data_IF_148590461832
#
_entry.id   IF_148590461832
#
_cell.length_a   1.000
_cell.length_b   1.000
_cell.length_c   1.000
_cell.angle_alpha   90.00
_cell.angle_beta   90.00
_cell.angle_gamma   90.00
#
_symmetry.space_group_name_H-M   'P 1'
#
loop_
_entity.id
_entity.type
_entity.pdbx_description
1 polymer ?
#
# COMPACT_ATOMS: atom_id res chain seq x y z
N UNK A 1 11.72 -11.44 -14.94
CA UNK A 1 10.89 -11.03 -15.83
C UNK A 1 11.59 -9.53 -16.03
N UNK A 2 11.10 -9.21 -17.38
CA UNK A 2 11.81 -8.23 -18.23
C UNK A 2 10.23 -7.22 -18.07
N UNK A 3 9.74 -6.24 -17.28
CA UNK A 3 8.96 -5.41 -17.76
C UNK A 3 9.08 -5.01 -19.03
N UNK A 4 7.86 -5.52 -19.45
CA UNK A 4 8.06 -4.97 -20.80
C UNK A 4 7.04 -3.88 -21.06
N UNK A 5 7.33 -3.26 -22.11
CA UNK A 5 6.89 -1.86 -22.53
C UNK A 5 5.29 -1.83 -22.66
N UNK A 6 4.49 -2.82 -22.96
CA UNK A 6 3.10 -3.75 -22.82
C UNK A 6 2.34 -3.25 -21.47
N UNK A 7 3.15 -3.80 -20.15
CA UNK A 7 2.94 -3.54 -19.16
C UNK A 7 2.90 -2.01 -18.90
N UNK A 8 4.08 -1.64 -18.98
CA UNK A 8 3.59 0.05 -18.85
C UNK A 8 3.11 0.53 -19.66
N UNK A 9 2.70 0.56 -20.66
CA UNK A 9 1.93 1.02 -21.60
C UNK A 9 -0.13 0.96 -21.08
N UNK A 10 -0.05 -0.54 -20.14
CA UNK A 10 -1.33 -0.74 -19.56
C UNK A 10 -0.94 0.10 -18.10
N UNK A 11 0.31 -0.09 -17.17
CA UNK A 11 -0.18 0.76 -16.36
C UNK A 11 -0.57 2.20 -16.28
N UNK A 12 0.35 3.08 -17.30
CA UNK A 12 0.16 4.34 -17.76
C UNK A 12 -1.44 4.74 -18.03
N UNK A 13 -2.14 3.65 -18.74
CA UNK A 13 -3.27 4.13 -18.88
C UNK A 13 -4.46 3.99 -18.04
N UNK A 14 -4.19 2.47 -17.64
CA UNK A 14 -5.24 2.25 -16.33
C UNK A 14 -5.13 2.76 -15.30
N UNK A 15 -3.34 3.03 -14.18
CA UNK A 15 -2.79 3.62 -13.09
C UNK A 15 -2.92 2.19 -12.21
N UNK A 16 -3.41 1.16 -12.91
CA UNK A 16 -2.86 -0.29 -11.86
C UNK A 16 -2.47 -1.62 -13.18
N UNK A 17 -2.02 -2.65 -12.85
CA UNK A 17 -1.58 -3.48 -13.41
C UNK A 17 -1.84 -4.84 -12.13
N UNK A 18 -2.37 -5.86 -12.89
CA UNK A 18 -1.57 -7.40 -12.38
C UNK A 18 -0.09 -7.69 -12.34
N UNK A 19 0.35 -8.09 -11.35
CA UNK A 19 1.70 -8.85 -12.10
C UNK A 19 1.37 -10.15 -11.63
N UNK A 20 2.10 -11.44 -12.61
CA UNK A 20 2.40 -12.64 -12.43
C UNK A 20 3.44 -12.83 -10.67
N UNK A 21 3.57 -13.69 -10.80
CA UNK A 21 3.77 -14.46 -9.59
C UNK A 21 5.66 -14.19 -9.82
N UNK A 22 6.04 -13.25 -9.18
CA UNK A 22 7.74 -13.03 -9.10
C UNK A 22 8.69 -13.17 -7.98
N UNK A 23 8.19 -13.53 -6.87
CA UNK A 23 8.48 -14.36 -5.70
C UNK A 23 8.65 -16.21 -5.55
N UNK A 24 9.65 -16.42 -5.38
CA UNK A 24 10.06 -18.07 -5.23
C UNK A 24 9.12 -18.88 -4.01
N UNK A 25 9.26 -19.90 -4.48
CA UNK A 25 7.96 -20.44 -3.26
C UNK A 25 8.51 -20.35 -1.93
N UNK A 26 10.30 -20.51 -1.75
CA UNK A 26 10.73 -20.40 -0.73
C UNK A 26 10.45 -19.05 -0.07
N UNK A 27 10.58 -18.03 -1.01
CA UNK A 27 9.86 -16.81 -0.51
C UNK A 27 9.06 -16.54 0.16
N UNK A 28 7.79 -16.79 -0.27
CA UNK A 28 6.94 -16.78 -0.69
C UNK A 28 6.02 -17.85 0.98
N UNK A 29 6.50 -19.10 1.00
CA UNK A 29 6.86 -19.71 2.20
C UNK A 29 7.74 -18.87 3.40
N UNK A 30 8.78 -18.29 3.18
CA UNK A 30 8.99 -17.82 4.35
C UNK A 30 8.16 -16.06 5.19
N UNK A 31 7.80 -15.58 3.87
CA UNK A 31 6.94 -14.68 3.96
C UNK A 31 5.58 -15.37 4.97
N UNK A 32 5.13 -15.99 4.33
CA UNK A 32 4.05 -16.62 5.52
C UNK A 32 4.08 -16.80 6.59
N UNK A 33 5.31 -17.54 7.15
CA UNK A 33 6.20 -17.77 8.37
C UNK A 33 5.85 -16.70 8.94
N UNK A 34 6.93 -15.59 8.74
CA UNK A 34 6.67 -14.10 9.36
C UNK A 34 5.46 -13.94 9.54
N UNK A 35 4.41 -13.90 8.74
CA UNK A 35 3.09 -13.12 9.32
C UNK A 35 2.78 -14.13 10.39
N UNK A 36 2.80 -15.16 10.34
CA UNK A 36 2.32 -16.30 11.76
C UNK A 36 2.92 -15.46 12.88
N UNK A 37 4.45 -15.13 12.72
CA UNK A 37 5.39 -15.14 14.00
C UNK A 37 4.92 -13.58 14.37
N UNK A 38 4.33 -12.87 13.69
CA UNK A 38 4.32 -11.07 14.12
C UNK A 38 2.53 -11.34 14.16
N UNK A 39 1.43 -12.23 13.63
CA UNK A 39 0.47 -12.63 14.24
C UNK A 39 0.59 -12.88 15.62
N UNK A 40 1.30 -14.26 16.19
CA UNK A 40 1.39 -14.33 17.31
C UNK A 40 2.26 -13.34 18.62
N UNK A 41 3.06 -12.76 17.52
CA UNK A 41 3.73 -11.45 18.78
C UNK A 41 2.85 -10.34 19.33
N UNK A 42 1.98 -10.49 18.67
CA UNK A 42 0.47 -9.80 18.98
C UNK A 42 1.00 -8.25 17.89
N UNK A 43 0.10 -7.01 18.09
CA UNK A 43 -0.18 -5.31 17.38
C UNK A 43 1.26 -4.83 17.47
N UNK A 44 1.96 -4.80 16.93
CA UNK A 44 2.74 -3.94 16.67
C UNK A 44 1.84 -2.29 15.54
N UNK A 45 0.62 -2.92 15.89
CA UNK A 45 -0.12 -1.37 15.48
C UNK A 45 0.63 -0.57 15.60
N UNK A 46 0.55 0.57 15.05
CA UNK A 46 0.93 2.13 15.45
C UNK A 46 -0.51 2.52 16.06
N UNK A 47 -0.60 1.38 16.96
CA UNK A 47 -1.40 2.06 18.20
C UNK A 47 -0.24 2.54 19.41
N UNK A 48 -0.18 3.76 19.42
CA UNK A 48 0.74 4.69 20.36
C UNK A 48 1.01 3.92 21.97
N UNK A 49 1.42 2.87 22.01
CA UNK A 49 2.42 2.79 22.69
C UNK A 49 3.45 3.35 22.51
N UNK A 50 3.78 4.46 22.96
CA UNK A 50 5.20 5.50 22.79
C UNK A 50 5.98 4.01 23.54
N UNK A 51 7.00 3.55 21.75
CA UNK A 51 8.13 2.64 22.97
C UNK A 51 8.62 4.25 23.85
N UNK A 52 9.42 3.52 24.57
CA UNK A 52 10.53 4.35 25.26
C UNK A 52 10.63 5.64 24.67
N UNK A 53 11.11 5.78 23.70
CA UNK A 53 11.02 6.97 22.85
C UNK A 53 10.25 8.23 22.64
N UNK A 54 9.06 8.47 22.83
CA UNK A 54 7.85 9.23 23.41
C UNK A 54 7.35 9.69 22.00
N UNK A 55 7.00 8.98 21.02
CA UNK A 55 6.47 9.22 19.67
C UNK A 55 4.91 9.80 19.60
N UNK A 56 4.65 10.43 19.78
CA UNK A 56 3.23 10.44 19.85
C UNK A 56 2.46 10.54 18.86
N UNK A 57 1.74 9.37 18.51
CA UNK A 57 0.58 9.53 17.15
C UNK A 57 0.17 10.33 16.20
N UNK A 58 0.51 10.75 15.10
CA UNK A 58 -0.16 11.86 13.88
C UNK A 58 -1.46 11.18 13.14
N UNK A 59 -1.73 9.99 13.61
CA UNK A 59 -3.07 9.19 12.51
C UNK A 59 -3.96 9.06 14.11
N UNK A 60 -4.65 9.67 14.02
CA UNK A 60 -5.88 9.54 15.18
C UNK A 60 -6.56 8.65 13.89
N UNK A 61 -6.84 8.42 12.69
CA UNK A 61 -7.51 7.47 12.16
C UNK A 61 -6.78 6.74 12.37
N UNK A 62 -5.81 5.80 12.74
CA UNK A 62 -5.37 4.70 12.89
C UNK A 62 -5.74 3.75 14.67
N UNK A 63 -5.65 4.58 15.21
CA UNK A 63 -6.20 4.69 16.31
C UNK A 63 -8.30 4.62 16.90
N UNK A 64 -9.04 4.38 15.60
CA UNK A 64 -10.25 3.97 16.03
C UNK A 64 -10.66 2.79 16.02
N UNK A 65 -11.00 1.93 16.30
CA UNK A 65 -11.66 1.03 16.89
C UNK A 65 -12.31 -0.02 15.82
N UNK A 66 -12.87 0.70 15.10
CA UNK A 66 -13.21 0.05 13.26
C UNK A 66 -12.18 -0.18 12.54
N UNK A 67 -10.91 0.42 12.48
CA UNK A 67 -9.73 0.19 11.76
C UNK A 67 -9.48 -1.35 12.13
N UNK A 68 -9.12 -1.85 13.01
CA UNK A 68 -9.06 -3.59 13.53
C UNK A 68 -9.85 -4.45 12.13
N UNK A 69 -11.20 -3.57 12.35
CA UNK A 69 -12.25 -4.78 11.31
C UNK A 69 -12.08 -4.31 10.01
N UNK A 70 -11.39 -3.49 9.97
CA UNK A 70 -10.74 -3.51 8.13
C UNK A 70 -9.46 -4.48 7.76
N UNK A 71 -8.85 -3.57 8.71
CA UNK A 71 -7.23 -4.55 8.40
C UNK A 71 -6.45 -4.54 9.56
N UNK A 72 -5.35 -5.54 10.13
CA UNK A 72 -4.71 -5.53 10.99
C UNK A 72 -3.11 -5.12 10.37
N UNK A 73 -2.09 -4.20 10.35
CA UNK A 73 -1.26 -3.92 10.15
C UNK A 73 0.41 -4.06 10.63
N UNK A 74 1.34 -4.13 10.26
CA UNK A 74 2.56 -4.13 10.72
C UNK A 74 3.24 -3.64 9.63
N UNK A 75 3.94 -2.33 10.41
CA UNK A 75 5.13 -1.84 9.32
C UNK A 75 6.21 -2.13 9.06
N UNK A 76 7.06 -1.28 8.06
CA UNK A 76 8.18 -1.73 8.32
C UNK A 76 9.13 -3.32 8.34
N UNK A 77 7.97 -4.22 7.93
CA UNK A 77 8.46 -5.44 8.20
C UNK A 77 9.89 -6.05 7.54
N UNK A 78 10.55 -5.16 6.11
CA UNK A 78 11.49 -5.81 5.91
C UNK A 78 12.81 -4.97 6.85
N UNK A 79 12.84 -4.29 7.52
CA UNK A 79 13.46 -4.00 8.91
C UNK A 79 13.80 -4.66 9.30
N UNK A 80 12.64 -5.74 10.04
CA UNK A 80 13.01 -6.44 11.17
C UNK A 80 13.22 -7.89 10.43
N UNK A 81 12.97 -8.12 9.23
CA UNK A 81 13.45 -9.52 8.37
C UNK A 81 13.87 -9.05 6.91
N UNK A 82 15.14 -9.36 7.43
CA UNK A 82 16.28 -8.59 6.29
C UNK A 82 16.10 -9.47 5.04
N UNK A 83 15.92 -10.40 5.26
CA UNK A 83 15.63 -11.73 4.33
C UNK A 83 14.31 -11.19 3.07
N UNK A 84 13.55 -10.29 3.74
CA UNK A 84 12.78 -9.84 3.18
C UNK A 84 13.11 -8.61 1.70
N UNK A 85 14.61 -8.07 1.95
CA UNK A 85 14.83 -7.12 1.58
C UNK A 85 15.37 -7.76 -0.17
N UNK A 86 15.64 -8.85 -0.45
CA UNK A 86 15.85 -9.24 -1.88
C UNK A 86 14.40 -9.26 -2.80
N UNK A 87 13.25 -9.49 -1.96
CA UNK A 87 11.90 -9.13 -2.37
C UNK A 87 11.56 -7.71 -2.92
N UNK A 88 12.32 -6.57 -1.52
CA UNK A 88 11.86 -5.60 -2.03
C UNK A 88 12.82 -4.93 -3.09
N UNK A 89 14.23 -5.55 -3.31
CA UNK A 89 14.54 -5.01 -4.69
C UNK A 89 14.07 -6.07 -6.09
N UNK A 90 13.29 -6.76 -6.04
CA UNK A 90 13.09 -7.64 -6.90
C UNK A 90 11.76 -6.60 -7.83
N UNK A 91 10.64 -6.08 -6.61
CA UNK A 91 9.90 -5.13 -7.41
C UNK A 91 10.57 -3.94 -6.99
N UNK A 92 11.58 -3.15 -6.42
CA UNK A 92 11.42 -2.27 -7.42
C UNK A 92 12.53 -1.33 -8.96
N UNK A 93 12.93 -2.76 -9.34
CA UNK A 93 13.04 -2.65 -10.36
C UNK A 93 11.58 -2.86 -11.74
N UNK A 94 10.31 -2.98 -10.80
CA UNK A 94 9.40 -3.00 -11.43
C UNK A 94 8.59 -1.33 -11.35
N UNK A 95 8.96 -0.69 -10.12
CA UNK A 95 8.36 0.59 -9.77
C UNK A 95 9.43 1.27 -10.59
N UNK A 96 10.82 1.61 -10.98
CA UNK A 96 11.47 2.11 -11.44
C UNK A 96 10.84 2.30 -13.11
N UNK A 97 10.43 1.19 -13.72
CA UNK A 97 9.94 0.97 -15.14
C UNK A 97 8.74 1.75 -15.13
N UNK A 98 7.49 1.47 -14.12
CA UNK A 98 6.24 2.32 -14.11
C UNK A 98 6.21 3.53 -13.71
N UNK A 99 6.81 3.71 -12.58
CA UNK A 99 6.99 5.47 -12.53
C UNK A 99 8.23 6.20 -14.08
N UNK A 100 9.51 5.00 -14.45
CA UNK A 100 9.60 6.11 -15.43
C UNK A 100 10.77 7.03 -14.49
N UNK A 101 11.55 6.71 -13.47
CA UNK A 101 12.62 7.06 -13.00
C UNK A 101 13.46 6.84 -12.27
N UNK A 102 15.04 7.28 -12.59
CA UNK A 102 16.00 6.07 -12.37
C UNK A 102 16.55 5.69 -11.20
N UNK A 103 15.83 6.35 -10.12
CA UNK A 103 15.80 5.74 -8.62
C UNK A 103 14.97 6.19 -7.75
N UNK A 104 14.98 4.77 -6.81
CA UNK A 104 13.75 4.65 -5.95
C UNK A 104 13.50 4.74 -4.79
N UNK A 105 13.26 5.12 -3.70
CA UNK A 105 12.99 5.02 -2.08
C UNK A 105 12.17 3.65 -1.80
N UNK A 106 12.14 3.06 -0.56
CA UNK A 106 10.60 2.16 -0.25
C UNK A 106 10.48 3.35 0.50
N UNK A 107 9.52 3.97 0.42
CA UNK A 107 8.91 4.90 1.38
C UNK A 107 8.53 4.11 2.99
N UNK A 108 7.79 2.96 2.50
CA UNK A 108 7.43 2.17 3.80
C UNK A 108 6.72 0.66 3.42
N UNK A 109 6.92 -0.29 3.77
CA UNK A 109 6.06 -1.58 3.82
C UNK A 109 4.92 -1.53 4.95
N UNK A 110 4.11 -2.52 4.60
CA UNK A 110 3.25 -2.97 5.38
C UNK A 110 2.68 -4.32 5.62
N UNK A 111 1.64 -4.95 5.96
CA UNK A 111 1.53 -5.95 5.98
C UNK A 111 -0.50 -5.47 6.33
N UNK A 112 -1.34 -6.30 5.65
CA UNK A 112 -2.68 -6.33 5.71
C UNK A 112 -3.02 -7.72 6.07
N UNK A 113 -4.04 -7.73 6.84
CA UNK A 113 -4.70 -8.84 7.42
C UNK A 113 -5.75 -8.52 7.60
N UNK A 114 -6.94 -8.66 6.85
CA UNK A 114 -8.24 -8.51 6.83
C UNK A 114 -8.44 -9.52 7.37
N UNK A 115 -9.03 -9.46 8.65
CA UNK A 115 -9.99 -10.77 9.47
C UNK A 115 -10.83 -11.56 8.64
N UNK A 116 -11.22 -12.63 8.82
CA UNK A 116 -12.25 -13.40 8.41
C UNK A 116 -14.01 -13.00 9.24
N UNK A 117 -14.61 -13.64 8.48
CA UNK A 117 -16.22 -13.26 8.37
C UNK A 117 -16.79 -13.09 9.97
N UNK A 118 -16.14 -14.05 11.31
CA UNK A 118 -16.40 -14.37 12.00
C UNK A 118 -16.10 -13.24 13.05
N UNK A 119 -14.93 -12.80 12.86
CA UNK A 119 -14.82 -11.82 13.81
C UNK A 119 -15.35 -10.14 13.59
N UNK A 120 -16.01 -10.79 12.31
CA UNK A 120 -16.72 -8.50 12.18
C UNK A 120 -15.24 -8.39 11.04
N UNK A 121 -15.77 -8.11 9.91
CA UNK A 121 -14.48 -7.64 8.72
C UNK A 121 -15.53 -6.20 8.07
N UNK A 122 -14.89 -5.15 7.61
CA UNK A 122 -15.55 -3.99 6.81
C UNK A 122 -14.91 -3.86 5.84
N UNK A 123 -15.40 -3.35 4.91
CA UNK A 123 -14.69 -3.49 3.38
C UNK A 123 -13.54 -2.36 4.24
N UNK A 124 -13.06 -2.11 2.76
CA UNK A 124 -11.55 -0.98 2.75
C UNK A 124 -12.36 -0.20 2.01
N UNK A 125 -12.53 1.13 2.56
CA UNK A 125 -13.57 2.70 1.79
C UNK A 125 -12.90 2.54 0.19
N UNK A 126 -13.75 3.49 -0.11
CA UNK A 126 -12.86 3.56 -2.15
C UNK A 126 -12.02 4.98 -1.57
N UNK A 127 -10.52 5.49 -1.97
CA UNK A 127 -9.40 6.59 -1.57
C UNK A 127 -8.65 6.30 -2.75
N UNK A 128 -7.71 7.25 -2.29
CA UNK A 128 -6.49 7.29 -3.38
C UNK A 128 -5.38 7.27 -1.94
N UNK A 129 -4.21 7.01 -2.28
CA UNK A 129 -3.33 6.97 -1.81
C UNK A 129 -1.95 8.06 -1.05
N UNK A 130 -2.01 8.82 -2.02
CA UNK A 130 -1.46 9.73 -2.32
C UNK A 130 -1.61 11.27 -1.58
N UNK A 131 -3.06 11.24 -1.37
CA UNK A 131 -3.44 12.25 -0.41
C UNK A 131 -3.42 12.05 0.85
N UNK A 132 -2.64 11.26 1.15
CA UNK A 132 -2.57 10.34 2.93
C UNK A 132 -0.90 11.27 3.32
N UNK A 133 -0.05 11.19 1.89
CA UNK A 133 1.27 11.13 2.52
C UNK A 133 1.59 12.52 1.74
N UNK A 134 2.77 13.26 3.12
CA UNK A 134 2.83 14.13 3.13
C UNK A 134 4.15 14.50 1.62
N UNK A 135 3.71 14.04 0.66
CA UNK A 135 5.15 14.17 -0.50
C UNK A 135 4.30 15.11 -1.81
N UNK A 136 5.56 15.69 -2.71
CA UNK A 136 5.08 16.68 -3.39
C UNK A 136 4.60 16.29 -5.15
N UNK A 137 4.80 15.43 -5.13
CA UNK A 137 4.85 14.47 -6.77
C UNK A 137 4.31 13.13 -6.84
N UNK A 138 3.95 13.31 -7.89
CA UNK A 138 3.60 11.89 -8.86
C UNK A 138 4.66 10.92 -7.96
N UNK A 139 4.03 9.33 -8.50
CA UNK A 139 5.25 8.38 -8.29
C UNK A 139 5.16 7.48 -6.93
N UNK A 140 4.05 7.77 -6.39
CA UNK A 140 3.68 7.20 -5.42
C UNK A 140 3.00 5.67 -5.63
N UNK A 141 3.69 4.96 -6.12
CA UNK A 141 3.11 3.40 -6.67
C UNK A 141 3.61 1.82 -5.29
N UNK A 142 2.28 1.52 -5.02
CA UNK A 142 2.08 1.15 -4.18
C UNK A 142 1.52 -0.69 -5.24
N UNK A 143 2.75 -1.43 -4.10
CA UNK A 143 2.42 -3.19 -5.32
C UNK A 143 2.05 -3.87 -3.63
N UNK A 144 1.18 -4.49 -4.20
CA UNK A 144 0.07 -5.35 -2.85
C UNK A 144 0.49 -6.92 -3.18
N UNK A 145 1.18 -7.74 -2.72
CA UNK A 145 1.49 -9.05 -2.77
C UNK A 145 0.46 -9.64 -2.24
N UNK A 146 0.10 -10.99 -2.81
CA UNK A 146 -1.27 -12.01 -1.84
C UNK A 146 -0.05 -12.94 -1.18
N UNK A 147 -0.51 -13.17 -0.12
CA UNK A 147 0.12 -14.09 0.92
C UNK A 147 -0.17 -15.55 0.84
N UNK A 148 -1.41 -15.15 0.27
CA UNK A 148 -2.12 -16.13 -0.19
C UNK A 148 -3.14 -16.38 -1.34
N UNK A 149 -3.72 -17.27 -1.91
CA UNK A 149 -5.33 -16.80 -3.10
C UNK A 149 -6.69 -16.16 -2.01
N UNK A 150 -6.53 -15.07 -2.97
CA UNK A 150 -7.17 -14.14 -2.63
C UNK A 150 -8.37 -14.53 -3.85
N UNK A 151 -9.65 -14.28 -3.05
CA UNK A 151 -11.04 -14.58 -3.94
C UNK A 151 -11.85 -13.18 -3.80
N UNK A 152 -12.74 -12.77 -4.65
CA UNK A 152 -13.45 -11.70 -4.34
C UNK A 152 -14.33 -11.97 -3.37
N UNK A 153 -14.77 -13.04 -2.93
CA UNK A 153 -15.26 -13.41 -1.17
C UNK A 153 -14.29 -12.83 -0.21
N UNK A 154 -13.32 -12.95 -0.69
CA UNK A 154 -12.38 -12.76 1.29
C UNK A 154 -11.77 -11.02 0.78
N UNK A 155 -12.78 -10.17 -0.22
CA UNK A 155 -12.62 -9.00 -0.24
C UNK A 155 -11.12 -8.62 -0.76
N UNK A 156 -10.80 -9.20 -2.13
CA UNK A 156 -9.78 -8.73 -3.07
C UNK A 156 -9.70 -7.14 -3.50
N UNK A 157 -8.93 -6.37 -3.94
CA UNK A 157 -8.79 -5.46 -4.01
C UNK A 157 -9.80 -5.35 -5.57
N UNK A 158 -10.33 -3.76 -5.43
CA UNK A 158 -10.93 -3.23 -6.12
C UNK A 158 -10.33 -1.61 -6.43
N UNK A 159 -10.15 -1.64 -8.12
CA UNK A 159 -9.54 -0.37 -8.59
C UNK A 159 -10.60 0.56 -9.73
N UNK A 160 -10.66 1.34 -9.66
CA UNK A 160 -11.76 2.33 -10.85
C UNK A 160 -10.40 2.45 -11.69
N UNK A 161 -10.80 2.17 -13.26
CA UNK A 161 -9.46 2.02 -14.12
C UNK A 161 -9.75 3.46 -14.42
N UNK A 162 -8.18 4.19 -14.99
CA UNK A 162 -8.15 5.65 -15.31
C UNK A 162 -8.21 6.93 -14.72
N UNK A 163 -9.03 6.54 -13.02
CA UNK A 163 -9.51 7.56 -12.26
C UNK A 163 -8.15 8.27 -11.35
N UNK A 164 -6.81 7.50 -11.70
CA UNK A 164 -5.70 8.30 -11.43
C UNK A 164 -5.05 9.77 -12.15
N UNK A 165 -6.09 9.35 -13.65
CA UNK A 165 -5.80 11.15 -14.39
C UNK A 165 -6.84 11.97 -13.68
N UNK A 166 -7.69 11.93 -12.85
CA UNK A 166 -8.31 12.82 -12.25
C UNK A 166 -7.46 13.56 -11.39
N UNK A 167 -6.49 13.35 -11.01
CA UNK A 167 -5.85 13.97 -9.87
C UNK A 167 -6.20 13.40 -8.29
N UNK A 168 -5.90 14.46 -7.45
CA UNK A 168 -6.01 14.26 -5.89
C UNK A 168 -7.74 14.85 -5.41
N UNK A 169 -8.02 13.51 -5.37
CA UNK A 169 -9.72 13.69 -4.82
C UNK A 169 -9.94 14.15 -3.19
N UNK A 170 -8.49 14.25 -2.90
CA UNK A 170 -8.29 14.95 -1.49
C UNK A 170 -8.32 13.51 -0.34
N UNK A 171 -8.54 13.99 1.17
CA UNK A 171 -8.75 13.01 1.60
C UNK A 171 -9.75 12.71 2.36
N UNK A 172 -10.05 11.29 2.15
CA UNK A 172 -11.86 10.97 2.98
C UNK A 172 -11.46 10.23 4.08
N UNK A 173 -12.34 10.22 4.99
CA UNK A 173 -12.45 9.61 6.32
C UNK A 173 -12.67 7.80 6.33
N UNK A 174 -11.48 7.27 6.11
CA UNK A 174 -11.02 5.69 5.92
C UNK A 174 -12.22 5.12 6.59
N UNK A 175 -12.38 5.63 8.31
CA UNK A 175 -13.60 4.62 9.03
C UNK A 175 -15.21 5.43 9.04
N UNK A 176 -15.18 6.08 8.57
CA UNK A 176 -16.63 7.23 8.63
C UNK A 176 -17.29 6.25 7.25
N UNK A 177 -18.50 7.25 6.81
CA UNK A 177 -19.46 6.25 5.90
C UNK A 177 -18.93 6.12 4.85
N UNK A 178 -19.28 4.55 4.30
CA UNK A 178 -19.14 4.16 2.69
C UNK A 178 -19.63 4.85 2.24
N UNK A 179 -19.04 4.99 1.16
CA UNK A 179 -19.18 6.24 0.44
C UNK A 179 -19.15 5.03 -1.22
N UNK A 180 -20.06 5.29 -2.11
CA UNK A 180 -20.10 4.71 -3.00
C UNK A 180 -19.17 5.63 -4.11
N UNK A 181 -18.24 4.61 -5.09
CA UNK A 181 -17.09 5.22 -5.93
C UNK A 181 -17.75 6.47 -6.48
N UNK A 182 -18.67 6.42 -7.07
CA UNK A 182 -19.15 7.29 -8.01
C UNK A 182 -19.37 8.91 -7.05
N UNK A 183 -19.77 8.63 -5.77
CA UNK A 183 -19.69 10.19 -4.84
C UNK A 183 -18.68 10.81 -4.75
N UNK A 184 -17.71 9.93 -5.10
CA UNK A 184 -16.52 10.82 -4.68
C UNK A 184 -15.92 11.79 -6.26
N UNK A 185 -17.06 11.51 -7.32
CA UNK A 185 -16.57 11.97 -8.55
C UNK A 185 -17.74 12.57 -9.30
N UNK A 186 -16.79 14.08 -9.82
CA UNK A 186 -17.93 14.70 -10.33
C UNK A 186 -18.56 14.10 -11.74
N UNK A 187 -20.17 14.29 -12.50
CA UNK A 187 -19.73 13.59 -13.75
C UNK A 187 -19.52 13.98 -14.70
N UNK A 188 -18.47 15.01 -14.98
CA UNK A 188 -17.58 14.57 -15.97
C UNK A 188 -16.24 14.14 -16.05
N UNK A 189 -16.02 13.70 -14.62
CA UNK A 189 -15.31 12.56 -14.15
C UNK A 189 -15.46 10.98 -14.44
N UNK A 190 -16.90 10.77 -14.79
CA UNK A 190 -17.28 9.61 -14.45
C UNK A 190 -17.06 9.35 -16.36
N UNK A 191 -16.96 10.09 -17.37
CA UNK A 191 -17.18 9.91 -18.52
C UNK A 191 -15.14 9.35 -19.17
N UNK A 192 -14.27 9.89 -18.05
CA UNK A 192 -12.77 9.74 -17.87
C UNK A 192 -12.93 8.09 -17.28
N UNK A 193 -13.56 8.00 -16.18
CA UNK A 193 -12.98 6.71 -15.73
C UNK A 193 -13.92 5.21 -16.06
N UNK A 194 -13.39 3.94 -15.78
CA UNK A 194 -14.21 3.00 -16.27
C UNK A 194 -14.63 2.40 -15.10
N UNK A 195 -15.60 1.37 -15.33
CA UNK A 195 -16.12 0.56 -14.17
C UNK A 195 -15.57 -0.10 -12.98
N UNK A 196 -15.52 -0.02 -11.81
CA UNK A 196 -14.39 -0.79 -10.73
C UNK A 196 -14.36 -2.37 -11.14
N UNK A 197 -13.34 -2.61 -11.13
CA UNK A 197 -12.58 -4.21 -11.19
C UNK A 197 -12.59 -4.65 -9.87
N UNK A 198 -12.64 -5.34 -10.05
CA UNK A 198 -12.40 -6.46 -8.45
C UNK A 198 -11.22 -7.53 -8.84
N UNK A 199 -10.19 -7.60 -8.62
CA UNK A 199 -8.47 -8.22 -8.89
C UNK A 199 -8.67 -9.44 -8.30
N UNK A 200 -9.14 -11.08 -8.36
CA UNK A 200 -8.60 -12.03 -7.64
C UNK A 200 -7.25 -12.46 -7.69
N UNK A 201 -6.48 -12.45 -6.97
CA UNK A 201 -4.78 -13.03 -7.24
C UNK A 201 -4.97 -14.54 -6.67
N UNK A 202 -3.93 -15.12 -7.22
CA UNK A 202 -3.35 -16.51 -6.52
C UNK A 202 -2.19 -16.26 -6.00
N UNK A 203 -2.07 -17.16 -4.75
CA UNK A 203 -0.63 -16.45 -3.51
C UNK A 203 0.54 -16.42 -4.17
N UNK A 204 1.48 -15.07 -3.97
CA UNK A 204 2.72 -14.41 -4.66
C UNK A 204 2.38 -13.81 -5.59
N UNK A 205 1.16 -13.83 -6.64
CA UNK A 205 0.81 -12.89 -7.43
C UNK A 205 0.89 -11.33 -6.77
N UNK A 206 0.65 -10.08 -7.70
CA UNK A 206 0.69 -8.77 -6.70
C UNK A 206 -0.32 -8.10 -7.88
N UNK A 207 -0.75 -6.88 -7.12
CA UNK A 207 -1.27 -5.70 -8.19
C UNK A 207 -0.42 -4.40 -7.83
N UNK A 208 -0.26 -3.52 -8.88
CA UNK A 208 0.58 -2.41 -8.31
C UNK A 208 -0.25 -1.37 -9.06
N UNK A 209 -0.38 -0.13 -7.98
CA UNK A 209 -1.24 0.58 -8.60
C UNK A 209 -0.22 2.15 -8.50
N UNK A 210 -0.81 2.85 -9.26
CA UNK A 210 -0.63 4.48 -8.92
C UNK A 210 -1.28 5.19 -7.80
N UNK A 211 -0.76 6.38 -6.64
CA UNK A 211 -1.28 6.21 -5.56
C UNK A 211 -2.68 7.35 -5.68
N UNK A 212 -2.81 8.17 -6.79
CA UNK A 212 -3.96 8.64 -7.51
C UNK A 212 -4.48 7.88 -8.13
N UNK A 213 -4.58 6.28 -7.91
CA UNK A 213 -5.57 5.34 -8.27
C UNK A 213 -6.80 4.98 -7.40
N UNK A 214 -7.66 5.42 -7.55
CA UNK A 214 -9.00 5.31 -6.80
C UNK A 214 -9.63 3.47 -6.78
N UNK A 215 -9.34 3.05 -5.46
CA UNK A 215 -9.03 1.80 -5.00
C UNK A 215 -9.66 1.69 -3.83
N UNK A 216 -10.10 0.43 -3.24
CA UNK A 216 -10.50 -0.12 -1.95
C UNK A 216 -10.69 -1.80 -2.38
N UNK A 217 -11.32 -2.41 -1.58
CA UNK A 217 -11.11 -3.66 -1.17
C UNK A 217 -12.80 -4.26 -0.38
N UNK A 218 -13.04 -5.04 -1.00
CA UNK A 218 -14.72 -5.87 -0.26
C UNK A 218 -13.97 -6.22 1.25
N UNK A 219 -15.51 -6.77 1.65
CA UNK A 219 -15.56 -7.39 3.15
C UNK A 219 -15.00 -8.66 3.29
N UNK A 220 -14.15 -9.17 3.80
CA UNK A 220 -13.80 -10.93 3.90
C UNK A 220 -14.91 -11.84 4.61
N UNK A 221 -15.80 -12.06 3.57
CA UNK A 221 -16.85 -12.59 3.92
C UNK A 221 -16.40 -14.44 4.26
N UNK A 222 -15.22 -14.84 4.22
CA UNK A 222 -14.88 -16.49 4.27
C UNK A 222 -14.39 -16.22 5.44
N UNK A 223 -14.29 -17.84 6.21
CA UNK A 223 -13.88 -18.06 7.17
C UNK A 223 -12.14 -17.81 7.35
N UNK A 224 -11.25 -17.48 6.37
CA UNK A 224 -9.98 -17.22 6.59
C UNK A 224 -9.58 -16.23 6.41
N UNK A 225 -8.88 -15.11 7.37
CA UNK A 225 -8.35 -14.61 7.18
C UNK A 225 -7.61 -14.17 5.80
N UNK A 226 -7.59 -12.63 5.37
CA UNK A 226 -6.72 -12.14 4.17
C UNK A 226 -5.74 -11.22 4.32
N UNK A 227 -4.84 -11.55 4.05
CA UNK A 227 -3.04 -11.61 4.23
C UNK A 227 -1.97 -10.79 2.55
N UNK A 228 -2.47 -9.85 2.85
CA UNK A 228 -1.25 -9.05 1.71
C UNK A 228 0.11 -7.89 2.43
N UNK A 229 1.34 -8.06 1.62
CA UNK A 229 2.47 -7.30 1.62
C UNK A 229 2.56 -6.19 0.80
N UNK A 230 2.50 -4.99 1.51
CA UNK A 230 2.51 -3.38 0.59
C UNK A 230 3.82 -3.50 0.75
N UNK A 231 4.08 -2.81 -0.44
CA UNK A 231 5.54 -2.15 -0.65
C UNK A 231 5.28 -0.54 -1.33
N UNK A 232 5.52 0.06 -0.65
CA UNK A 232 5.27 1.43 -1.30
C UNK A 232 6.84 2.38 -1.63
N UNK A 233 6.83 2.31 -3.29
CA UNK A 233 8.01 2.95 -3.95
C UNK A 233 7.52 4.94 -4.04
N UNK A 234 8.74 5.53 -4.08
CA UNK A 234 8.34 6.89 -4.34
C UNK A 234 9.74 7.58 -5.08
N UNK A 235 10.10 8.23 -5.95
CA UNK A 235 10.88 8.66 -6.71
C UNK A 235 12.11 9.34 -5.98
N UNK A 236 13.31 9.27 -5.61
CA UNK A 236 14.24 9.23 -4.60
C UNK A 236 14.79 10.75 -4.07
N UNK A 237 13.99 11.62 -5.55
CA UNK A 237 13.94 13.15 -6.00
C UNK A 237 12.34 13.86 -5.06
N UNK A 238 11.73 12.42 -4.19
CA UNK A 238 10.52 13.48 -3.78
C UNK A 238 11.05 14.08 -2.40
N UNK A 239 9.89 14.76 -2.25
CA UNK A 239 10.15 15.99 -0.93
C UNK A 239 9.15 15.92 -0.46
N UNK A 240 9.71 16.40 0.93
CA UNK A 240 8.36 16.74 2.13
C UNK A 240 7.62 18.08 1.81
N UNK A 241 6.08 17.74 2.29
CA UNK A 241 5.75 18.69 1.73
C UNK A 241 4.89 19.36 3.26
N UNK A 242 5.98 19.31 4.69
CA UNK A 242 5.52 20.08 5.87
C UNK A 242 4.26 18.99 6.36
N UNK A 243 3.41 17.87 6.02
CA UNK A 243 2.48 17.43 6.77
C UNK A 243 3.17 16.06 7.77
N UNK A 244 2.14 15.79 9.10
CA UNK A 244 2.51 15.24 10.06
C UNK A 244 2.71 13.52 9.12
N UNK A 245 4.07 12.63 9.77
CA UNK A 245 4.42 11.79 8.98
C UNK A 245 5.50 10.81 9.68
N UNK A 246 5.01 9.98 10.32
CA UNK A 246 6.00 9.17 11.88
C UNK A 246 6.74 8.81 11.21
N UNK A 247 7.64 8.74 10.15
CA UNK A 247 8.95 8.66 9.22
C UNK A 247 9.63 9.42 9.26
N UNK A 248 9.11 11.11 8.80
CA UNK A 248 9.64 11.95 8.33
C UNK A 248 9.99 12.47 10.80
N UNK A 249 9.27 12.48 11.41
CA UNK A 249 9.43 13.47 12.73
C UNK A 249 10.39 12.29 13.53
N UNK A 250 10.44 10.68 12.76
CA UNK A 250 11.10 9.79 13.84
C UNK A 250 12.27 9.02 13.27
N UNK A 251 12.96 9.12 12.19
CA UNK A 251 13.59 8.74 11.08
C UNK A 251 14.82 10.01 10.41
N UNK A 252 13.91 11.22 10.24
CA UNK A 252 15.25 12.30 9.60
C UNK A 252 14.97 13.27 10.83
N UNK A 253 15.91 13.71 11.68
CA UNK A 253 15.87 14.30 12.76
C UNK A 253 15.74 15.59 11.85
N UNK A 254 15.53 17.13 12.25
CA UNK A 254 15.65 18.28 11.92
C UNK A 254 15.26 18.05 10.48
N UNK A 255 14.46 17.22 9.60
CA UNK A 255 14.26 17.53 8.39
C UNK A 255 13.25 18.86 8.13
N UNK A 256 13.60 19.43 7.10
CA UNK A 256 12.54 20.59 6.91
C UNK A 256 11.76 20.40 5.67
N UNK A 257 10.72 21.49 5.40
CA UNK A 257 9.71 21.46 4.24
C UNK A 257 10.53 21.77 3.16
N UNK A 258 10.33 20.95 2.09
CA UNK A 258 11.26 20.56 0.64
C UNK A 258 12.43 19.87 0.76
N UNK A 259 12.85 19.45 2.20
CA UNK A 259 13.87 18.12 1.91
C UNK A 259 13.35 16.38 1.29
N UNK A 260 13.86 16.03 0.53
CA UNK A 260 14.24 14.68 0.13
C UNK A 260 14.15 13.78 1.54
N UNK A 261 13.47 12.78 1.25
CA UNK A 261 13.41 11.60 2.21
C UNK A 261 15.07 10.47 2.15
N UNK A 262 15.93 11.30 2.76
CA UNK A 262 17.18 10.86 2.24
C UNK A 262 17.53 10.38 3.95
N UNK A 263 17.25 9.01 4.31
CA UNK A 263 17.98 8.43 5.30
C UNK A 263 17.91 6.49 4.66
N UNK A 264 19.10 6.24 5.69
CA UNK A 264 19.72 4.82 4.99
C UNK A 264 18.22 3.70 5.02
N UNK A 265 17.00 3.84 5.89
CA UNK A 265 15.92 3.03 5.90
C UNK A 265 14.87 3.07 4.88
N UNK A 266 15.29 4.57 4.40
CA UNK A 266 14.35 4.17 2.52
C UNK A 266 15.36 3.73 1.72
N UNK A 267 16.57 3.77 1.57
CA UNK A 267 17.06 2.94 0.39
C UNK A 267 16.64 1.81 0.29
N UNK A 268 16.80 1.53 -0.94
CA UNK A 268 16.55 -0.04 -1.79
C UNK A 268 17.88 -0.48 -1.71
N UNK A 269 18.05 -1.48 -1.21
CA UNK A 269 19.79 -2.81 -0.96
C UNK A 269 20.10 -2.57 -2.67
N UNK A 270 21.19 -2.56 -2.74
CA UNK A 270 21.81 -2.72 -3.83
C UNK A 270 21.70 -2.31 -5.24
N UNK A 271 20.64 -0.68 -5.15
CA UNK A 271 19.72 0.11 -6.28
C UNK A 271 21.40 0.25 -7.42
#
# INVERSE_FOLDING_TARGET
>A
MVVDESLVSEFRREGWVKLPRLIRDEQLARLREIYKIEEENGSNTLSGEAGEDGVKESFAYQTHPDMAKMWDNRIDLRLRWPELQEVVRLYSKVALALIGCSEVLVFWDKTFTKPPSTEGTRQSVWHQDLPYNPIDRRGFLSVWIAVEDVSEEMGAMRFVPRSHRLGPLGRLDLVGRDHGWEELLRLDDLEIVGQPVTQPLAAGEATVHDGLTLHGAGENRSEKPRRGWTIIYIPSDTRWTGGPHPHAENNIPGMELGDTWDAPRFRVPDQ
#
